data_IF_503065131959
#
_entry.id   IF_503065131959
#
_cell.length_a   1.000
_cell.length_b   1.000
_cell.length_c   1.000
_cell.angle_alpha   90.00
_cell.angle_beta   90.00
_cell.angle_gamma   90.00
#
_symmetry.space_group_name_H-M   'P 1'
#
loop_
_entity.id
_entity.type
_entity.pdbx_description
1 polymer ?
#
# COMPACT_ATOMS: atom_id res chain seq x y z
N UNK A 1 19.38 6.75 6.36
CA UNK A 1 19.59 7.69 4.97
C UNK A 1 20.63 8.94 4.95
N UNK A 2 21.82 8.51 5.48
CA UNK A 2 22.64 9.64 5.88
C UNK A 2 23.73 10.79 4.47
N UNK A 3 23.52 9.21 3.69
CA UNK A 3 24.65 9.71 2.24
C UNK A 3 23.71 10.48 1.32
N UNK A 4 22.37 10.49 1.27
CA UNK A 4 21.91 11.51 0.48
C UNK A 4 20.98 12.23 0.76
N UNK A 5 21.63 13.61 0.96
CA UNK A 5 20.82 14.77 1.55
C UNK A 5 19.16 15.38 0.67
N UNK A 6 19.02 15.05 -0.48
CA UNK A 6 17.96 15.95 -1.02
C UNK A 6 16.63 14.75 -0.64
N UNK A 7 15.84 15.74 -0.14
CA UNK A 7 14.35 15.41 0.51
C UNK A 7 13.62 15.18 -0.84
N UNK A 8 13.79 15.64 -2.24
CA UNK A 8 13.02 15.46 -2.91
C UNK A 8 13.46 14.17 -3.38
N UNK A 9 14.85 13.86 -3.30
CA UNK A 9 15.07 12.38 -4.06
C UNK A 9 14.66 10.99 -3.19
N UNK A 10 14.60 11.50 -2.06
CA UNK A 10 13.68 10.69 -1.09
C UNK A 10 12.56 10.40 -1.20
N UNK A 11 11.66 11.24 -1.88
CA UNK A 11 10.79 11.37 -2.09
C UNK A 11 10.11 10.40 -3.14
N UNK A 12 10.89 10.80 -4.27
CA UNK A 12 10.95 9.65 -5.52
C UNK A 12 10.93 8.36 -5.18
N UNK A 13 12.60 8.33 -4.48
CA UNK A 13 12.84 6.86 -3.88
C UNK A 13 11.28 6.22 -2.95
N UNK A 14 10.93 6.97 -2.30
CA UNK A 14 9.98 6.21 -1.82
C UNK A 14 8.93 6.02 -2.09
N UNK A 15 8.17 7.23 -3.17
CA UNK A 15 7.32 6.34 -4.05
C UNK A 15 7.14 5.69 -5.25
N UNK A 16 8.56 5.36 -5.25
CA UNK A 16 9.17 4.39 -6.13
C UNK A 16 8.98 2.81 -5.82
N UNK A 17 9.09 3.08 -4.25
CA UNK A 17 9.18 1.70 -3.60
C UNK A 17 8.32 0.80 -2.94
N UNK A 18 7.36 2.31 -2.91
CA UNK A 18 5.93 1.49 -2.34
C UNK A 18 4.63 1.48 -3.53
N UNK A 19 5.44 1.73 -4.88
CA UNK A 19 4.09 2.00 -6.18
C UNK A 19 3.98 0.08 -6.47
N UNK A 20 3.11 -0.21 -6.38
CA UNK A 20 2.38 -1.85 -6.93
C UNK A 20 2.51 -1.96 -8.33
N UNK A 21 2.80 -0.38 -9.30
CA UNK A 21 2.51 -0.77 -10.56
C UNK A 21 4.34 -0.66 -10.80
N UNK A 22 4.86 -1.60 -12.12
CA UNK A 22 5.95 -1.62 -12.69
C UNK A 22 5.96 -0.44 -13.16
N UNK A 23 5.26 0.08 -14.38
CA UNK A 23 5.26 1.05 -15.26
C UNK A 23 5.28 2.90 -14.11
N UNK A 24 4.73 2.67 -12.82
CA UNK A 24 5.02 3.68 -12.04
C UNK A 24 6.45 4.17 -11.30
N UNK A 25 7.02 2.60 -10.90
CA UNK A 25 7.71 2.51 -10.32
C UNK A 25 9.43 2.76 -11.57
N UNK A 26 9.18 2.46 -12.46
CA UNK A 26 9.84 2.43 -13.67
C UNK A 26 10.02 4.46 -13.88
N UNK A 27 9.23 4.98 -14.03
CA UNK A 27 8.35 6.50 -13.74
C UNK A 27 9.54 7.29 -12.66
N UNK A 28 8.98 6.78 -11.76
CA UNK A 28 9.94 7.07 -10.24
C UNK A 28 11.31 7.37 -10.53
N UNK A 29 11.69 5.73 -10.87
CA UNK A 29 13.56 5.81 -11.07
C UNK A 29 13.36 6.92 -12.41
N UNK A 30 13.18 7.14 -13.01
CA UNK A 30 14.02 7.72 -14.40
C UNK A 30 13.64 9.26 -13.89
N UNK A 31 12.38 9.82 -12.88
CA UNK A 31 12.95 10.75 -12.33
C UNK A 31 13.60 11.11 -11.32
N UNK A 32 14.19 9.70 -10.50
CA UNK A 32 15.10 10.22 -9.62
C UNK A 32 16.26 10.16 -10.34
N UNK A 33 16.62 9.58 -11.78
CA UNK A 33 17.89 9.49 -12.36
C UNK A 33 18.36 10.83 -12.92
N UNK A 34 17.29 11.69 -13.24
CA UNK A 34 17.07 12.99 -13.78
C UNK A 34 17.47 13.96 -12.69
N UNK A 35 17.26 13.71 -11.35
CA UNK A 35 17.67 14.46 -10.27
C UNK A 35 18.87 13.97 -9.58
N UNK A 36 18.78 12.44 -9.42
CA UNK A 36 20.32 12.00 -8.54
C UNK A 36 20.79 10.60 -9.42
N UNK A 37 21.24 11.22 -10.34
CA UNK A 37 21.96 9.89 -11.02
C UNK A 37 22.70 8.92 -9.79
N UNK A 38 23.98 9.26 -8.91
CA UNK A 38 24.15 8.23 -7.90
C UNK A 38 23.15 7.51 -6.90
N UNK A 39 21.80 8.14 -6.67
CA UNK A 39 21.40 7.70 -5.96
C UNK A 39 20.41 6.72 -6.51
N UNK A 40 20.06 6.67 -7.93
CA UNK A 40 19.33 5.79 -8.59
C UNK A 40 20.22 4.18 -8.38
N UNK A 41 21.60 4.81 -9.07
CA UNK A 41 22.55 3.57 -9.29
C UNK A 41 22.65 2.94 -8.18
N UNK A 42 22.99 3.46 -7.16
CA UNK A 42 23.27 3.02 -5.49
C UNK A 42 21.73 2.23 -4.97
N UNK A 43 20.68 3.00 -5.29
CA UNK A 43 19.76 1.91 -5.04
C UNK A 43 19.62 0.62 -5.98
N UNK A 44 19.89 0.53 -7.06
CA UNK A 44 19.93 -0.54 -8.12
C UNK A 44 20.49 -1.55 -8.36
N UNK A 45 21.48 -1.29 -7.17
CA UNK A 45 22.68 -2.48 -6.65
C UNK A 45 22.17 -3.17 -5.86
N UNK A 46 21.05 -3.05 -4.86
CA UNK A 46 19.82 -3.87 -3.92
C UNK A 46 19.08 -5.04 -4.62
N UNK A 47 18.92 -5.60 -4.41
CA UNK A 47 17.86 -7.10 -4.91
C UNK A 47 16.60 -6.66 -4.67
N UNK A 48 15.51 -6.20 -6.25
CA UNK A 48 14.33 -5.71 -6.26
C UNK A 48 13.54 -5.99 -4.99
N UNK A 49 13.56 -7.65 -5.15
CA UNK A 49 12.77 -8.33 -4.41
C UNK A 49 12.35 -7.91 -2.82
N UNK A 50 13.35 -6.88 -2.39
CA UNK A 50 13.56 -6.80 -0.57
C UNK A 50 12.87 -5.47 -0.53
N UNK A 51 12.71 -4.96 -1.50
CA UNK A 51 12.39 -3.14 -1.52
C UNK A 51 11.70 -2.76 -2.25
N UNK A 52 10.96 -3.34 -3.28
CA UNK A 52 9.68 -3.29 -3.80
C UNK A 52 8.66 -4.24 -4.13
N UNK A 53 7.37 -2.73 -4.05
CA UNK A 53 6.32 -3.39 -3.59
C UNK A 53 6.01 -4.54 -4.81
N UNK A 54 6.14 -3.75 -5.62
CA UNK A 54 5.42 -4.35 -7.44
C UNK A 54 6.32 -5.79 -7.70
N UNK A 55 7.28 -5.86 -6.94
CA UNK A 55 8.20 -7.31 -6.53
C UNK A 55 7.62 -8.57 -5.79
N UNK A 56 6.89 -8.05 -4.98
CA UNK A 56 6.29 -8.82 -3.62
C UNK A 56 5.34 -9.88 -3.81
N UNK A 57 4.86 -9.47 -5.12
CA UNK A 57 3.23 -10.36 -5.29
C UNK A 57 2.22 -10.62 -4.82
N UNK A 58 2.03 -9.37 -3.84
CA UNK A 58 1.04 -8.54 -3.11
C UNK A 58 1.31 -9.38 -1.43
N UNK A 59 2.49 -9.99 -1.00
CA UNK A 59 2.79 -10.71 0.11
C UNK A 59 2.85 -10.25 0.99
N UNK A 60 3.48 -8.60 0.95
CA UNK A 60 3.83 -8.00 2.09
C UNK A 60 2.34 -6.62 2.50
N UNK A 61 1.26 -7.13 1.68
CA UNK A 61 0.17 -5.84 2.24
C UNK A 61 0.51 -4.86 2.08
N UNK A 62 1.36 -3.81 1.03
CA UNK A 62 1.87 -2.68 0.97
C UNK A 62 2.98 -2.30 1.84
N UNK A 63 3.47 -3.24 2.58
CA UNK A 63 4.17 -2.86 3.67
C UNK A 63 6.39 -3.20 3.22
N UNK A 64 6.76 -2.19 2.62
CA UNK A 64 7.55 -2.08 1.96
C UNK A 64 9.09 -1.75 3.03
N UNK A 65 8.84 -1.25 3.95
CA UNK A 65 9.88 -0.26 5.03
C UNK A 65 9.89 -0.69 6.16
N UNK A 66 10.83 0.08 6.98
CA UNK A 66 11.24 0.36 7.95
C UNK A 66 9.62 -0.21 9.20
N UNK A 67 8.89 0.55 8.53
CA UNK A 67 7.91 0.06 10.41
C UNK A 67 7.92 -0.74 10.97
N UNK A 68 8.09 -2.17 10.61
CA UNK A 68 7.99 -3.27 11.31
C UNK A 68 9.18 -2.99 12.50
N UNK A 69 10.79 -2.65 11.98
CA UNK A 69 11.40 -2.27 12.82
C UNK A 69 11.55 -1.38 13.80
N UNK A 70 10.81 0.11 13.16
CA UNK A 70 10.94 1.12 14.36
C UNK A 70 9.98 0.51 14.95
N UNK A 71 8.56 0.07 14.76
CA UNK A 71 7.51 -0.43 16.28
C UNK A 71 8.05 -1.13 16.88
N UNK A 72 8.69 -2.09 16.45
CA UNK A 72 9.83 -2.85 17.52
C UNK A 72 11.12 -2.04 18.50
N UNK A 73 11.41 -1.61 17.81
CA UNK A 73 12.16 -0.36 18.59
C UNK A 73 11.29 1.05 19.93
N UNK A 74 9.97 1.18 19.07
CA UNK A 74 9.14 1.81 20.24
C UNK A 74 8.64 1.11 21.46
N UNK A 75 8.42 -0.75 20.67
CA UNK A 75 8.04 -1.40 21.87
C UNK A 75 9.09 -1.45 23.08
N UNK A 76 10.23 -1.62 22.03
CA UNK A 76 11.89 -1.54 23.04
C UNK A 76 11.79 -0.72 23.91
N UNK A 77 11.62 0.81 23.64
CA UNK A 77 12.39 1.45 23.92
C UNK A 77 11.56 1.97 25.69
N UNK A 78 13.29 2.58 26.32
CA UNK A 78 13.13 2.29 27.27
C UNK A 78 13.55 0.84 28.52
N UNK A 79 13.68 -0.15 27.50
CA UNK A 79 14.12 -1.30 28.16
C UNK A 79 15.25 -1.83 27.63
N UNK A 80 16.02 -1.39 26.79
CA UNK A 80 17.64 -1.47 26.00
C UNK A 80 18.56 -1.76 26.82
N UNK A 81 18.46 -1.38 28.17
CA UNK A 81 19.32 -1.23 29.10
C UNK A 81 19.18 -2.37 30.15
N UNK A 82 18.05 -3.08 30.12
CA UNK A 82 17.28 -4.03 31.36
C UNK A 82 18.51 -4.93 31.06
N UNK A 83 18.55 -6.21 31.96
CA UNK A 83 18.77 -7.55 31.80
C UNK A 83 18.02 -8.04 30.83
N UNK A 84 18.65 -9.11 29.94
CA UNK A 84 17.54 -10.07 28.47
C UNK A 84 16.56 -10.34 29.66
N UNK A 85 16.37 -11.09 30.52
CA UNK A 85 14.90 -11.42 31.16
C UNK A 85 13.70 -10.76 31.46
N UNK A 86 14.25 -9.18 31.69
CA UNK A 86 13.60 -8.70 32.01
C UNK A 86 13.21 -7.61 30.44
N UNK A 87 14.09 -7.68 29.71
CA UNK A 87 13.37 -6.95 28.33
C UNK A 87 12.41 -8.42 27.90
N UNK A 88 12.60 -9.14 27.72
CA UNK A 88 11.81 -10.32 28.13
C UNK A 88 10.95 -10.43 28.27
N UNK A 89 10.46 -10.71 29.75
CA UNK A 89 9.01 -10.31 30.56
C UNK A 89 8.30 -8.78 30.15
N UNK A 90 8.87 -7.91 30.03
CA UNK A 90 8.49 -6.40 29.74
C UNK A 90 7.56 -6.75 28.31
N UNK A 91 8.45 -7.15 27.26
CA UNK A 91 7.88 -7.57 25.81
C UNK A 91 6.85 -8.60 26.05
N UNK A 92 6.65 -9.50 26.37
CA UNK A 92 5.34 -10.21 26.91
C UNK A 92 4.22 -10.04 27.27
N UNK A 93 4.55 -8.84 28.65
CA UNK A 93 3.50 -8.30 29.25
C UNK A 93 2.95 -6.82 28.57
N UNK A 94 3.76 -6.67 27.51
CA UNK A 94 3.24 -5.40 26.83
C UNK A 94 2.26 -6.07 25.51
N UNK A 95 2.82 -7.50 24.90
CA UNK A 95 2.26 -7.88 23.99
C UNK A 95 0.71 -8.35 24.42
N UNK A 96 0.71 -9.18 25.79
CA UNK A 96 -0.12 -9.43 26.69
C UNK A 96 -1.19 -8.49 26.04
N UNK A 97 -1.23 -7.10 27.07
CA UNK A 97 -1.61 -5.84 27.40
C UNK A 97 -2.46 -5.54 25.75
N UNK A 98 -1.45 -5.52 24.64
CA UNK A 98 -2.00 -5.15 23.06
C UNK A 98 -3.13 -6.41 23.09
N UNK A 99 -3.22 -7.58 23.14
CA UNK A 99 -3.46 -8.43 22.67
C UNK A 99 -4.94 -8.39 23.16
N UNK A 100 -5.05 -8.16 24.35
CA UNK A 100 -6.49 -8.37 25.39
C UNK A 100 -7.41 -6.89 24.74
N UNK A 101 -6.32 -5.73 24.66
CA UNK A 101 -7.30 -4.49 23.99
C UNK A 101 -7.70 -4.67 22.57
N UNK A 102 -6.75 -5.05 21.93
CA UNK A 102 -7.53 -6.05 20.09
C UNK A 102 -8.64 -6.71 20.44
N UNK A 103 -8.44 -7.88 21.31
CA UNK A 103 -9.61 -9.02 21.31
C UNK A 103 -10.65 -7.99 21.83
N UNK A 104 -10.75 -7.06 22.60
CA UNK A 104 -12.08 -6.22 23.19
C UNK A 104 -12.23 -5.36 21.96
N UNK A 105 -11.53 -4.42 21.09
CA UNK A 105 -11.97 -4.18 20.08
C UNK A 105 -12.40 -4.98 18.74
N UNK A 106 -12.11 -5.88 19.13
CA UNK A 106 -12.74 -6.99 17.79
C UNK A 106 -14.36 -7.77 18.61
N UNK A 107 -14.32 -7.83 19.31
CA UNK A 107 -15.41 -8.30 19.83
C UNK A 107 -16.82 -7.23 19.80
N UNK A 108 -16.36 -5.96 19.93
CA UNK A 108 -16.94 -5.00 20.19
C UNK A 108 -17.73 -4.76 19.04
N UNK A 109 -16.64 -5.29 17.64
CA UNK A 109 -17.12 -4.55 16.30
C UNK A 109 -17.81 -6.21 16.32
N UNK A 110 -17.57 -7.32 16.07
CA UNK A 110 -18.69 -8.41 16.26
C UNK A 110 -20.01 -8.53 16.48
N UNK A 111 -20.12 -7.62 18.23
CA UNK A 111 -20.69 -7.64 18.49
C UNK A 111 -22.04 -6.13 18.25
N UNK A 112 -21.52 -5.22 17.30
CA UNK A 112 -22.32 -4.28 16.42
C UNK A 112 -22.55 -5.10 14.97
N UNK A 113 -22.42 -6.51 14.70
CA UNK A 113 -22.69 -7.31 13.35
C UNK A 113 -21.32 -6.60 12.27
N UNK A 114 -20.22 -5.71 12.63
CA UNK A 114 -19.10 -5.30 11.60
C UNK A 114 -19.11 -6.41 10.97
N UNK A 115 -18.67 -6.80 9.72
CA UNK A 115 -18.14 -7.71 9.09
C UNK A 115 -16.67 -7.74 8.73
N UNK A 116 -16.33 -6.55 9.01
CA UNK A 116 -15.22 -5.67 8.56
C UNK A 116 -14.24 -5.19 9.75
N UNK A 117 -13.12 -4.49 9.49
CA UNK A 117 -12.58 -3.72 10.27
C UNK A 117 -12.69 -2.30 9.90
N UNK A 118 -12.90 -1.26 11.27
CA UNK A 118 -13.05 0.28 11.14
C UNK A 118 -12.06 0.79 10.07
N UNK A 119 -10.81 0.26 9.99
CA UNK A 119 -9.93 0.75 8.92
C UNK A 119 -10.17 0.33 7.80
N UNK A 120 -10.48 -0.98 7.82
CA UNK A 120 -10.62 -1.34 6.01
C UNK A 120 -11.95 -0.62 5.60
N UNK A 121 -12.68 -0.43 6.28
CA UNK A 121 -14.09 -0.06 5.76
C UNK A 121 -13.78 1.99 5.65
N UNK A 122 -12.79 2.45 6.53
CA UNK A 122 -12.13 3.84 6.28
C UNK A 122 -11.30 3.72 5.18
N UNK A 123 -10.56 2.99 4.65
CA UNK A 123 -10.00 2.29 3.53
C UNK A 123 -10.42 2.97 2.47
N UNK A 124 -11.63 1.66 2.26
CA UNK A 124 -12.41 1.31 1.37
C UNK A 124 -13.74 3.20 0.96
N UNK A 125 -13.83 3.74 1.95
CA UNK A 125 -14.90 4.75 1.54
C UNK A 125 -13.54 5.62 1.28
N UNK A 126 -12.45 5.78 1.75
CA UNK A 126 -11.09 6.86 1.13
C UNK A 126 -11.44 6.83 -0.48
N UNK A 127 -11.12 5.60 -0.76
CA UNK A 127 -11.11 4.77 -2.54
C UNK A 127 -12.34 4.82 -2.92
N UNK A 128 -13.83 5.40 -2.45
CA UNK A 128 -14.30 5.94 -3.00
C UNK A 128 -14.47 7.15 -3.98
N UNK A 129 -14.06 7.82 -2.47
CA UNK A 129 -13.86 9.27 -2.72
C UNK A 129 -13.24 9.93 -4.34
N UNK A 130 -12.84 8.85 -4.72
CA UNK A 130 -11.43 8.94 -6.27
C UNK A 130 -12.63 8.43 -7.31
N UNK A 131 -13.81 7.86 -7.19
CA UNK A 131 -14.49 7.56 -8.43
C UNK A 131 -15.20 8.78 -8.83
N UNK A 132 -15.30 9.92 -8.86
CA UNK A 132 -15.91 10.64 -9.30
C UNK A 132 -14.30 11.24 -10.58
N UNK A 133 -13.54 11.11 -10.18
CA UNK A 133 -12.49 11.11 -11.02
C UNK A 133 -11.96 10.08 -12.58
N UNK A 134 -12.67 8.85 -12.26
CA UNK A 134 -13.03 7.95 -13.43
C UNK A 134 -13.72 7.90 -13.91
N UNK A 135 -13.43 7.58 -15.65
CA UNK A 135 -14.46 7.21 -16.58
C UNK A 135 -13.86 6.16 -17.05
N UNK A 136 -14.94 5.29 -17.46
CA UNK A 136 -15.29 3.89 -17.37
C UNK A 136 -15.23 3.96 -19.40
N UNK A 137 -14.59 3.65 -19.86
CA UNK A 137 -14.24 3.53 -21.19
C UNK A 137 -14.43 2.57 -22.60
N UNK A 138 -14.44 1.23 -21.67
CA UNK A 138 -14.89 0.24 -22.04
C UNK A 138 -15.30 -0.89 -20.81
N UNK A 139 -16.36 -1.58 -20.79
CA UNK A 139 -16.90 -2.68 -19.99
C UNK A 139 -17.18 -3.90 -20.53
N UNK A 140 -16.99 -5.34 -20.44
CA UNK A 140 -17.14 -6.63 -20.29
C UNK A 140 -17.68 -6.95 -19.43
N UNK A 141 -19.18 -6.95 -19.18
CA UNK A 141 -19.87 -7.42 -17.95
C UNK A 141 -19.79 -9.17 -17.86
N UNK A 142 -19.77 -9.70 -19.21
CA UNK A 142 -19.69 -11.00 -18.51
C UNK A 142 -18.05 -11.90 -18.25
N UNK A 143 -16.94 -11.22 -19.07
CA UNK A 143 -15.69 -11.26 -18.63
C UNK A 143 -15.36 -10.72 -16.61
N UNK A 144 -16.41 -9.71 -16.77
CA UNK A 144 -16.07 -8.80 -15.67
C UNK A 144 -14.72 -8.22 -15.66
N UNK A 145 -14.52 -7.66 -16.69
CA UNK A 145 -13.05 -6.54 -17.69
C UNK A 145 -14.06 -5.37 -17.83
N UNK A 146 -13.20 -4.18 -17.26
CA UNK A 146 -13.28 -2.87 -17.38
C UNK A 146 -12.22 -1.88 -17.88
N UNK A 147 -12.22 -1.20 -18.48
CA UNK A 147 -11.09 -0.41 -18.71
C UNK A 147 -11.42 1.36 -18.22
N UNK A 148 -10.38 1.71 -17.68
CA UNK A 148 -11.07 3.04 -16.61
C UNK A 148 -9.76 4.13 -17.05
N UNK A 149 -10.15 5.24 -17.53
CA UNK A 149 -8.77 6.26 -17.78
C UNK A 149 -9.32 7.28 -16.42
N UNK A 150 -8.27 7.81 -15.53
CA UNK A 150 -8.08 8.81 -14.88
C UNK A 150 -8.08 10.08 -15.36
N UNK A 151 -9.04 11.15 -15.02
CA UNK A 151 -9.31 12.45 -15.59
C UNK A 151 -8.32 13.60 -15.08
N UNK A 152 -7.71 12.53 -13.95
CA UNK A 152 -6.67 14.00 -13.43
C UNK A 152 -5.26 13.31 -13.42
N UNK A 153 -4.00 13.68 -13.77
CA UNK A 153 -3.24 12.85 -13.52
C UNK A 153 -2.73 12.76 -12.10
N UNK A 154 -2.05 11.65 -11.37
CA UNK A 154 -1.21 11.67 -10.11
C UNK A 154 0.21 11.85 -10.22
N UNK A 155 0.60 12.90 -9.77
CA UNK A 155 2.26 13.40 -9.42
C UNK A 155 2.52 13.66 -11.31
N UNK A 156 1.88 14.35 -11.72
CA UNK A 156 2.14 14.53 -13.41
C UNK A 156 2.17 13.63 -14.28
N UNK A 157 2.38 11.79 -13.60
CA UNK A 157 1.75 10.82 -14.69
C UNK A 157 0.52 10.69 -14.95
N UNK A 158 -0.06 9.71 -16.16
CA UNK A 158 -1.12 9.94 -16.37
C UNK A 158 -0.64 8.27 -16.89
N UNK A 159 -1.56 7.32 -16.19
CA UNK A 159 -1.68 5.65 -16.75
C UNK A 159 -2.71 6.11 -18.00
N UNK A 160 -2.47 6.36 -19.17
CA UNK A 160 -3.70 6.17 -20.43
C UNK A 160 -4.94 5.65 -19.89
N UNK A 161 -4.57 4.89 -19.55
CA UNK A 161 -6.20 3.11 -19.45
C UNK A 161 -5.69 2.45 -18.91
N UNK A 162 -6.50 1.76 -17.49
CA UNK A 162 -5.86 1.24 -16.42
C UNK A 162 -7.23 -0.09 -16.63
N UNK A 163 -6.82 -1.40 -16.58
CA UNK A 163 -7.24 -2.69 -16.81
C UNK A 163 -8.14 -3.31 -14.99
N UNK A 164 -9.42 -3.30 -15.18
CA UNK A 164 -9.77 -4.03 -13.98
C UNK A 164 -10.22 -5.30 -14.23
N UNK A 165 -9.64 -6.21 -13.70
CA UNK A 165 -10.30 -7.61 -13.94
C UNK A 165 -11.30 -8.12 -12.11
N UNK A 166 -12.33 -7.82 -12.09
CA UNK A 166 -13.19 -8.12 -10.76
C UNK A 166 -13.21 -9.17 -10.24
N UNK A 167 -13.62 -10.39 -11.03
CA UNK A 167 -13.59 -11.75 -11.09
C UNK A 167 -12.25 -12.29 -10.56
N UNK A 168 -11.14 -12.15 -10.88
CA UNK A 168 -9.85 -12.53 -10.03
C UNK A 168 -9.10 -11.25 -9.05
N UNK A 169 -9.89 -10.03 -8.75
CA UNK A 169 -9.31 -8.85 -7.92
C UNK A 169 -7.92 -8.72 -8.29
N UNK A 170 -7.94 -7.73 -9.55
CA UNK A 170 -6.79 -7.60 -9.98
C UNK A 170 -6.79 -5.91 -10.57
N UNK A 171 -5.97 -5.37 -10.62
CA UNK A 171 -5.79 -3.96 -11.30
C UNK A 171 -4.42 -3.87 -12.13
N UNK A 172 -4.15 -3.03 -12.99
CA UNK A 172 -3.33 -2.24 -13.66
C UNK A 172 -2.55 -1.68 -12.44
N UNK A 173 -3.54 -0.58 -11.74
CA UNK A 173 -2.44 -0.18 -10.39
C UNK A 173 -2.07 -1.07 -9.45
N UNK A 174 -2.18 -2.29 -9.48
CA UNK A 174 -1.28 -2.82 -9.01
C UNK A 174 -2.18 -3.27 -7.03
N UNK A 175 -2.94 -2.11 -6.82
CA UNK A 175 -3.44 -1.83 -5.65
C UNK A 175 -4.54 -3.34 -5.22
N UNK A 176 -5.25 -3.66 -6.14
CA UNK A 176 -6.09 -4.45 -5.39
C UNK A 176 -5.38 -5.96 -5.42
N UNK A 177 -4.73 -6.32 -5.87
CA UNK A 177 -3.92 -7.56 -5.66
C UNK A 177 -3.18 -7.52 -4.61
N UNK A 178 -2.34 -6.15 -4.26
CA UNK A 178 -1.68 -5.96 -3.28
C UNK A 178 -1.87 -5.78 -2.08
N UNK A 179 -3.20 -5.29 -1.99
CA UNK A 179 -4.32 -5.07 -0.19
C UNK A 179 -4.93 -5.67 0.26
N UNK A 180 -5.35 -6.80 -1.28
CA UNK A 180 -6.52 -7.97 -1.37
C UNK A 180 -8.03 -6.89 -0.87
N UNK A 181 -8.17 -6.07 -1.03
CA UNK A 181 -9.55 -5.27 -1.21
C UNK A 181 -9.46 -4.10 -2.31
N UNK A 182 -10.82 -3.87 -2.82
CA UNK A 182 -10.52 -2.95 -4.08
C UNK A 182 -10.42 -1.61 -3.83
N UNK A 183 -9.26 -1.24 -4.78
CA UNK A 183 -8.88 -0.10 -5.53
C UNK A 183 -9.91 1.09 -5.82
N UNK A 184 -9.64 2.44 -6.25
CA UNK A 184 -10.90 3.30 -6.35
C UNK A 184 -11.10 3.02 -8.11
N UNK A 185 -9.80 2.34 -8.27
CA UNK A 185 -10.45 1.23 -10.32
C UNK A 185 -11.21 0.74 -10.09
N UNK A 186 -11.25 -0.52 -9.08
CA UNK A 186 -11.97 -1.49 -8.58
C UNK A 186 -13.26 -1.48 -7.90
N UNK A 187 -13.61 -0.17 -7.63
CA UNK A 187 -14.95 0.62 -6.67
C UNK A 187 -15.66 0.96 -7.82
N UNK A 188 -15.19 1.68 -9.02
CA UNK A 188 -15.23 2.24 -10.37
C UNK A 188 -16.06 1.50 -11.32
N UNK A 189 -15.05 0.41 -11.28
CA UNK A 189 -15.86 -0.70 -12.11
C UNK A 189 -16.84 -1.40 -11.44
N UNK A 190 -16.98 -1.97 -10.28
CA UNK A 190 -18.00 -2.07 -9.39
C UNK A 190 -19.21 -1.20 -9.40
N UNK A 191 -19.17 -0.11 -9.51
CA UNK A 191 -20.23 1.30 -9.60
C UNK A 191 -20.52 0.91 -10.98
N UNK A 192 -19.69 0.72 -12.06
CA UNK A 192 -20.48 0.51 -13.22
C UNK A 192 -21.06 -0.51 -13.95
N UNK A 193 -20.94 -1.65 -13.14
CA UNK A 193 -21.27 -3.04 -12.98
C UNK A 193 -22.60 -3.06 -12.70
N UNK A 194 -22.79 -2.56 -11.55
CA UNK A 194 -24.55 -2.21 -10.78
C UNK A 194 -25.14 -1.16 -10.95
N UNK A 195 -24.89 -0.46 -11.82
CA UNK A 195 -26.08 0.74 -12.44
C UNK A 195 -26.56 0.04 -13.29
N UNK A 196 -27.97 -0.56 -12.85
CA UNK A 196 -28.83 -1.01 -13.53
C UNK A 196 -30.29 -1.10 -12.08
#
# INVERSE_FOLDING_TARGET
MSRFKSAEGKRYLMNAAYNPSKARYEWYMDALRGLLHEMADWVNRFNKKIWLQYCDSGHRFGHVITNLSECINAVLKGTLYLPISAIIRCTYERLQQLFVRKGREAQVQMAASNQFSQWLLAAVEKNREGIPTMRVTHSDRRASVFVLEELEPFDGWSQGSLCVWLSVGACDCGLFQSLHFPCRHALAACAAASVE
#
